data_IF_733828015246
#
_entry.id   IF_733828015246
#
_cell.length_a   1.000
_cell.length_b   1.000
_cell.length_c   1.000
_cell.angle_alpha   90.00
_cell.angle_beta   90.00
_cell.angle_gamma   90.00
#
_symmetry.space_group_name_H-M   'P 1'
#
loop_
_entity.id
_entity.type
_entity.pdbx_description
1 polymer ?
#
# COMPACT_ATOMS: atom_id res chain seq x y z
N UNK A 1 -8.08 33.05 -11.12
CA UNK A 1 -6.65 32.89 -10.49
C UNK A 1 -6.45 31.46 -10.28
N UNK A 2 -5.31 30.45 -11.50
CA UNK A 2 -5.72 28.93 -11.28
C UNK A 2 -4.60 28.74 -10.45
N UNK A 3 -5.43 28.67 -8.89
CA UNK A 3 -4.16 27.57 -8.71
C UNK A 3 -3.46 26.58 -9.30
N UNK A 4 -2.16 26.06 -9.41
CA UNK A 4 -2.14 24.63 -10.26
C UNK A 4 -1.86 24.44 -9.29
N UNK A 5 -2.56 22.75 -9.83
CA UNK A 5 -2.57 21.65 -8.85
C UNK A 5 -1.20 20.80 -8.48
N UNK A 6 -0.68 20.73 -7.74
CA UNK A 6 0.64 20.02 -7.68
C UNK A 6 0.84 18.90 -8.27
N UNK A 7 1.79 18.77 -9.33
CA UNK A 7 1.59 17.53 -10.41
C UNK A 7 2.33 16.06 -9.51
N UNK A 8 1.24 14.72 -9.22
CA UNK A 8 1.82 14.23 -8.31
C UNK A 8 3.30 13.15 -8.65
N UNK A 9 3.94 14.12 -9.15
CA UNK A 9 5.02 13.42 -9.66
C UNK A 9 6.02 14.35 -7.95
N UNK A 10 5.87 14.95 -7.31
CA UNK A 10 6.61 15.82 -6.54
C UNK A 10 6.81 14.81 -5.40
N UNK A 11 5.46 14.57 -4.86
CA UNK A 11 5.35 13.48 -4.03
C UNK A 11 5.72 12.19 -3.93
N UNK A 12 6.27 11.72 -5.03
CA UNK A 12 6.62 10.37 -5.67
C UNK A 12 8.29 10.36 -5.53
N UNK A 13 9.09 11.66 -6.08
CA UNK A 13 10.52 11.65 -5.63
C UNK A 13 10.98 11.90 -4.25
N UNK A 14 9.80 12.63 -3.26
CA UNK A 14 10.61 12.92 -1.98
C UNK A 14 9.99 11.42 -1.37
N UNK A 15 9.21 10.80 -1.79
CA UNK A 15 9.23 9.12 -0.94
C UNK A 15 10.09 7.95 -1.09
N UNK A 16 11.28 8.52 -2.48
CA UNK A 16 11.92 7.27 -2.78
C UNK A 16 13.42 8.01 -2.37
N UNK A 17 13.55 9.67 -2.69
CA UNK A 17 15.06 10.17 -2.56
C UNK A 17 15.67 9.69 -1.11
N UNK A 18 14.79 10.03 -0.49
CA UNK A 18 15.31 9.38 1.14
C UNK A 18 15.92 8.06 1.47
N UNK A 19 15.56 7.27 0.72
CA UNK A 19 15.39 5.39 1.35
C UNK A 19 16.66 5.61 -0.13
N UNK A 20 16.66 5.51 -1.30
CA UNK A 20 17.83 5.61 -2.09
C UNK A 20 19.02 6.01 -1.75
N UNK A 21 19.37 7.33 -1.33
CA UNK A 21 20.32 8.77 -0.49
C UNK A 21 20.62 7.82 0.49
N UNK A 22 20.26 7.06 1.43
CA UNK A 22 20.71 6.41 2.39
C UNK A 22 21.38 5.08 1.88
N UNK A 23 20.33 4.14 1.68
CA UNK A 23 21.08 2.80 0.71
C UNK A 23 22.43 3.13 0.10
N UNK A 24 22.38 4.33 -0.87
CA UNK A 24 23.79 4.56 -1.56
C UNK A 24 24.59 5.21 -0.52
N UNK A 25 24.58 5.96 0.26
CA UNK A 25 25.46 6.40 1.34
C UNK A 25 26.36 5.62 2.09
N UNK A 26 25.31 4.31 2.65
CA UNK A 26 25.90 3.87 3.61
C UNK A 26 26.54 2.05 3.17
N UNK A 27 26.73 2.56 1.50
CA UNK A 27 27.58 1.44 0.86
C UNK A 27 29.05 2.05 1.15
N UNK A 28 29.07 3.39 1.37
CA UNK A 28 30.43 4.15 1.06
C UNK A 28 30.68 4.64 2.46
N UNK A 29 29.53 5.29 3.72
CA UNK A 29 29.94 5.40 4.44
C UNK A 29 29.39 5.04 5.95
N UNK A 30 30.07 4.87 6.96
CA UNK A 30 29.57 4.38 8.60
C UNK A 30 27.97 4.65 8.04
N UNK A 31 27.53 3.66 8.98
CA UNK A 31 25.81 4.01 9.30
C UNK A 31 25.89 5.26 10.17
N UNK A 32 26.53 5.92 11.08
CA UNK A 32 25.94 6.90 11.58
C UNK A 32 26.48 7.98 10.38
N UNK A 33 27.48 7.95 10.02
CA UNK A 33 27.73 9.60 8.88
C UNK A 33 26.18 9.57 7.95
N UNK A 34 26.47 8.00 7.57
CA UNK A 34 24.83 7.81 6.48
C UNK A 34 23.20 8.52 6.89
N UNK A 35 23.24 8.21 7.94
CA UNK A 35 21.89 8.73 8.78
C UNK A 35 22.23 9.98 9.15
N UNK A 36 23.32 10.90 9.69
CA UNK A 36 23.51 12.42 9.68
C UNK A 36 23.44 12.28 8.31
N UNK A 37 23.98 12.11 7.18
CA UNK A 37 23.72 12.72 6.11
C UNK A 37 22.09 13.01 5.16
N UNK A 38 21.94 11.55 5.64
CA UNK A 38 20.19 11.50 5.31
C UNK A 38 19.21 12.43 6.18
N UNK A 39 19.39 12.51 6.93
CA UNK A 39 18.47 13.31 7.77
C UNK A 39 18.86 14.85 7.81
N UNK A 40 20.08 15.86 7.18
CA UNK A 40 20.47 16.70 6.79
C UNK A 40 19.98 16.88 5.11
N UNK A 41 20.25 15.57 5.06
CA UNK A 41 18.87 15.81 3.44
C UNK A 41 17.59 16.17 3.44
N UNK A 42 16.80 15.39 4.67
CA UNK A 42 15.83 15.77 5.06
C UNK A 42 15.55 17.13 5.46
N UNK A 43 16.05 17.58 6.61
CA UNK A 43 16.19 19.02 6.90
C UNK A 43 16.12 20.23 5.88
N UNK A 44 17.04 19.84 4.46
CA UNK A 44 17.50 21.08 3.29
C UNK A 44 15.78 20.32 2.60
N UNK A 45 15.27 19.70 1.88
CA UNK A 45 14.53 19.19 1.81
C UNK A 45 12.78 19.98 1.74
N UNK A 46 12.91 19.82 3.38
CA UNK A 46 11.96 20.78 3.78
C UNK A 46 11.73 21.85 4.45
N UNK A 47 13.61 22.37 4.50
CA UNK A 47 13.37 24.32 4.15
C UNK A 47 13.18 24.54 2.79
N UNK A 48 13.71 23.98 1.51
CA UNK A 48 13.22 24.37 0.63
C UNK A 48 11.64 24.14 0.09
N UNK A 49 10.67 23.39 0.39
CA UNK A 49 9.27 23.43 0.62
C UNK A 49 8.99 24.52 1.50
N UNK A 50 9.37 24.58 2.49
CA UNK A 50 8.93 25.94 3.49
C UNK A 50 8.85 27.50 2.59
N UNK A 51 10.45 27.38 2.22
CA UNK A 51 10.75 28.33 1.36
C UNK A 51 9.46 28.78 0.74
N UNK A 52 9.49 27.53 -0.46
CA UNK A 52 7.97 27.49 -1.62
C UNK A 52 6.62 27.56 -1.48
N UNK A 53 6.42 27.42 0.40
CA UNK A 53 5.25 27.94 0.70
C UNK A 53 4.42 26.20 0.05
N UNK A 54 4.80 25.20 -0.41
CA UNK A 54 4.25 24.15 0.06
C UNK A 54 3.44 23.58 1.07
N UNK A 55 2.49 22.48 0.86
CA UNK A 55 1.65 21.67 1.60
C UNK A 55 2.50 20.88 2.52
N UNK A 56 2.87 21.37 4.02
CA UNK A 56 3.88 20.42 4.66
C UNK A 56 3.00 18.84 5.40
N UNK A 57 2.19 18.93 5.04
CA UNK A 57 1.28 17.60 5.75
C UNK A 57 1.38 16.63 4.83
N UNK A 58 1.43 16.10 3.69
CA UNK A 58 2.41 14.68 3.39
C UNK A 58 3.78 14.91 3.69
N UNK A 59 4.86 15.77 3.66
CA UNK A 59 5.62 15.86 3.84
C UNK A 59 6.23 15.51 5.62
N UNK A 60 5.72 16.47 5.78
CA UNK A 60 5.65 15.86 7.42
C UNK A 60 5.93 14.30 8.26
N UNK A 61 4.60 13.60 7.02
CA UNK A 61 4.18 12.02 7.36
C UNK A 61 5.46 11.34 7.31
N UNK A 62 5.91 11.77 5.76
CA UNK A 62 6.81 10.88 5.40
C UNK A 62 8.16 10.97 5.54
N UNK A 63 8.72 12.32 6.42
CA UNK A 63 9.31 12.72 7.42
C UNK A 63 9.28 11.90 8.65
N UNK A 64 8.40 11.45 9.23
CA UNK A 64 8.21 11.14 10.76
C UNK A 64 8.48 9.88 10.73
N UNK A 65 8.04 9.18 9.06
CA UNK A 65 8.06 7.80 9.06
C UNK A 65 9.77 7.57 8.67
N UNK A 66 10.33 8.33 7.61
CA UNK A 66 11.67 7.97 7.47
C UNK A 66 12.70 8.08 8.63
N UNK A 67 12.27 9.11 9.62
CA UNK A 67 12.73 9.39 10.99
C UNK A 67 13.14 8.21 11.91
N UNK A 68 11.63 7.42 11.81
CA UNK A 68 11.31 6.51 12.68
C UNK A 68 12.44 5.46 11.63
N UNK A 69 12.48 5.04 10.82
CA UNK A 69 13.04 3.89 9.60
C UNK A 69 14.45 4.03 9.93
N UNK A 70 15.40 5.60 10.06
CA UNK A 70 16.78 6.05 10.44
C UNK A 70 16.84 5.35 11.70
N UNK A 71 16.04 5.58 13.41
CA UNK A 71 16.25 5.37 14.28
C UNK A 71 16.14 3.16 14.12
N UNK A 72 15.33 2.63 13.89
CA UNK A 72 15.38 1.31 13.95
C UNK A 72 17.02 1.05 13.20
N UNK A 73 17.30 1.42 12.05
CA UNK A 73 18.24 1.47 11.84
C UNK A 73 19.73 1.37 11.99
N UNK A 74 19.56 2.48 13.56
CA UNK A 74 20.51 2.81 14.09
C UNK A 74 20.41 1.74 15.06
N UNK A 75 19.17 1.37 15.82
CA UNK A 75 18.99 0.51 16.38
C UNK A 75 19.69 -0.56 16.47
N UNK A 76 19.69 -1.58 15.42
CA UNK A 76 19.71 -2.40 14.67
C UNK A 76 21.15 -2.60 14.36
N UNK A 77 22.04 -1.20 14.20
CA UNK A 77 23.48 -1.41 13.84
C UNK A 77 23.68 -1.71 12.24
N UNK A 78 23.07 -1.74 11.84
CA UNK A 78 22.60 -1.97 9.94
C UNK A 78 21.16 -1.18 9.32
N UNK A 79 22.17 -0.88 7.68
CA UNK A 79 21.06 -0.24 6.96
C UNK A 79 20.15 -1.17 6.56
N UNK A 80 20.24 -2.45 6.42
CA UNK A 80 18.74 -2.89 6.06
C UNK A 80 17.65 -2.44 7.72
N UNK A 81 18.05 -2.50 8.29
CA UNK A 81 17.02 -1.85 9.25
C UNK A 81 15.67 -0.46 9.15
N UNK A 82 16.39 -0.02 8.13
CA UNK A 82 15.70 1.30 7.67
C UNK A 82 14.38 0.60 6.88
N UNK A 83 14.40 -0.53 6.55
CA UNK A 83 13.33 -1.38 5.44
C UNK A 83 11.85 -1.97 6.75
N UNK A 84 12.86 -2.16 7.68
CA UNK A 84 12.01 -3.46 9.05
C UNK A 84 10.79 -2.95 9.01
N UNK A 85 10.41 -1.85 9.26
CA UNK A 85 8.63 -0.90 9.65
C UNK A 85 8.30 -0.93 8.37
N UNK A 86 8.44 -1.34 7.21
CA UNK A 86 7.33 -1.45 5.87
C UNK A 86 7.64 -3.29 5.40
N UNK A 87 8.43 -3.92 6.12
CA UNK A 87 8.24 -5.46 6.10
C UNK A 87 7.06 -5.80 6.94
N UNK A 88 7.62 -5.51 7.67
CA UNK A 88 6.25 -5.53 9.68
C UNK A 88 5.23 -5.34 8.89
N UNK A 89 4.94 -4.23 8.37
CA UNK A 89 3.81 -3.76 7.59
C UNK A 89 3.30 -4.82 6.63
N UNK A 90 3.70 -4.96 5.74
CA UNK A 90 3.42 -5.57 4.51
C UNK A 90 3.15 -7.13 4.89
N UNK A 91 3.71 -7.97 6.08
CA UNK A 91 3.49 -9.04 6.68
C UNK A 91 2.61 -9.04 7.33
N UNK A 92 2.29 -8.24 8.07
CA UNK A 92 0.95 -7.91 9.31
C UNK A 92 -0.39 -7.45 8.15
N UNK A 93 -0.37 -6.91 7.28
CA UNK A 93 -1.55 -6.93 6.36
C UNK A 93 -1.85 -8.15 5.46
N UNK A 94 -0.95 -8.93 5.29
CA UNK A 94 -0.65 -9.98 4.46
C UNK A 94 -1.48 -11.10 5.33
N UNK A 95 -1.04 -11.10 6.69
CA UNK A 95 -1.45 -12.19 7.88
C UNK A 95 -2.65 -11.81 8.38
N UNK A 96 -2.81 -10.91 8.39
CA UNK A 96 -4.55 -9.98 9.13
C UNK A 96 -5.47 -10.61 8.07
N UNK A 97 -4.65 -9.88 5.79
CA UNK A 97 -5.87 -10.69 5.38
C UNK A 97 -5.98 -12.11 4.95
N UNK A 98 -5.01 -12.90 5.25
CA UNK A 98 -4.93 -14.54 5.14
C UNK A 98 -6.07 -15.05 6.85
N UNK A 99 -5.73 -14.72 7.60
CA UNK A 99 -7.04 -14.45 8.75
C UNK A 99 -8.10 -14.28 8.14
N UNK A 100 -8.80 -12.86 7.66
CA UNK A 100 -9.98 -12.59 7.22
C UNK A 100 -10.51 -13.98 6.13
N UNK A 101 -9.60 -14.43 5.48
CA UNK A 101 -10.46 -14.95 4.59
C UNK A 101 -10.41 -16.17 5.02
N UNK A 102 -9.89 -17.12 5.74
CA UNK A 102 -10.08 -18.28 6.52
C UNK A 102 -11.29 -17.99 7.53
N UNK A 103 -11.43 -16.72 8.16
CA UNK A 103 -12.89 -16.94 8.73
C UNK A 103 -13.87 -16.17 7.98
N UNK A 104 -13.92 -16.48 6.96
CA UNK A 104 -14.55 -16.16 5.59
C UNK A 104 -15.48 -15.05 5.51
N UNK A 105 -14.53 -14.18 6.07
CA UNK A 105 -14.81 -12.25 5.95
C UNK A 105 -13.93 -11.76 5.34
N UNK A 106 -13.41 -12.14 3.98
CA UNK A 106 -12.03 -10.96 3.21
C UNK A 106 -12.46 -9.65 3.48
N UNK A 107 -11.23 -9.62 3.68
CA UNK A 107 -10.86 -8.08 4.65
C UNK A 107 -11.22 -6.59 3.38
N UNK A 108 -11.54 -7.06 1.46
CA UNK A 108 -11.68 -6.49 0.83
C UNK A 108 -13.19 -6.64 0.96
N UNK A 109 -14.32 -6.85 1.66
CA UNK A 109 -15.35 -6.55 1.83
C UNK A 109 -15.51 -5.16 2.60
N UNK A 110 -14.60 -5.18 3.74
CA UNK A 110 -14.78 -4.35 4.62
C UNK A 110 -14.41 -3.05 3.91
N UNK A 111 -13.29 -3.04 3.26
CA UNK A 111 -12.34 -1.79 2.25
C UNK A 111 -13.80 -1.46 1.40
N UNK A 112 -14.10 -2.44 0.44
CA UNK A 112 -15.46 -1.93 -0.34
C UNK A 112 -16.85 -1.05 0.76
N UNK A 113 -17.00 -1.58 1.88
CA UNK A 113 -17.97 -1.29 2.41
C UNK A 113 -17.93 0.04 2.65
N UNK A 114 -16.39 0.38 3.51
CA UNK A 114 -16.31 1.66 4.07
C UNK A 114 -16.44 2.49 2.88
N UNK A 115 -16.03 2.39 1.73
CA UNK A 115 -16.07 3.49 0.67
C UNK A 115 -17.67 3.34 0.14
N UNK A 116 -17.97 2.49 -0.32
CA UNK A 116 -19.48 2.36 -0.77
C UNK A 116 -20.68 2.36 0.20
N UNK A 117 -20.70 1.89 0.90
CA UNK A 117 -21.95 2.41 1.79
C UNK A 117 -23.01 1.18 2.19
N UNK A 118 -22.64 0.37 1.06
CA UNK A 118 -23.09 -0.70 0.63
C UNK A 118 -23.31 -1.97 1.68
N UNK A 119 -24.42 -2.41 2.17
CA UNK A 119 -24.83 -3.48 2.86
C UNK A 119 -23.71 -4.56 3.30
N UNK A 120 -23.77 -4.93 4.83
CA UNK A 120 -22.55 -6.00 4.76
C UNK A 120 -23.28 -7.29 4.13
N UNK A 121 -24.72 -7.75 4.63
CA UNK A 121 -24.87 -8.80 4.17
C UNK A 121 -25.32 -8.97 2.59
N UNK A 122 -24.99 -7.87 1.52
CA UNK A 122 -25.19 -8.07 0.00
C UNK A 122 -23.63 -8.68 0.23
N UNK A 123 -22.55 -8.14 0.73
CA UNK A 123 -21.14 -8.59 0.16
C UNK A 123 -20.99 -9.68 0.71
N UNK A 124 -21.93 -10.60 1.91
CA UNK A 124 -21.76 -12.15 2.33
C UNK A 124 -22.56 -12.76 1.46
N UNK A 125 -23.34 -12.31 0.47
CA UNK A 125 -23.88 -13.13 -0.49
C UNK A 125 -23.35 -14.28 -1.26
N UNK A 126 -24.07 -15.88 -1.28
CA UNK A 126 -23.59 -16.64 -1.67
C UNK A 126 -22.48 -16.16 -2.94
N UNK A 127 -23.12 -15.77 -4.48
CA UNK A 127 -23.26 -14.89 -5.49
C UNK A 127 -22.28 -13.46 -5.61
N UNK A 128 -21.59 -12.86 -4.77
CA UNK A 128 -21.06 -11.72 -4.22
C UNK A 128 -20.06 -12.05 -3.88
N UNK A 129 -19.59 -12.59 -2.66
CA UNK A 129 -18.51 -13.26 -1.38
C UNK A 129 -17.53 -13.73 -2.20
N UNK A 130 -17.59 -14.32 -3.45
CA UNK A 130 -16.64 -15.41 -4.18
C UNK A 130 -15.58 -14.09 -4.96
N UNK A 131 -15.95 -13.17 -5.59
CA UNK A 131 -15.51 -12.23 -6.04
C UNK A 131 -14.34 -11.58 -5.04
N UNK A 132 -14.75 -11.27 -4.14
CA UNK A 132 -14.17 -10.52 -3.04
C UNK A 132 -13.20 -11.04 -2.41
N UNK A 133 -13.45 -12.07 -2.15
CA UNK A 133 -12.42 -13.26 -1.70
C UNK A 133 -11.16 -13.41 -2.56
N UNK A 134 -11.57 -14.15 -3.65
CA UNK A 134 -10.23 -13.96 -4.79
C UNK A 134 -10.15 -13.13 -5.06
N UNK A 135 -10.29 -11.37 -4.95
CA UNK A 135 -9.56 -10.49 -4.87
C UNK A 135 -8.13 -10.15 -3.66
N UNK A 136 -9.09 -10.58 -2.10
CA UNK A 136 -8.37 -10.46 -1.12
C UNK A 136 -7.02 -11.48 -1.27
N UNK A 137 -7.23 -12.86 -1.69
CA UNK A 137 -6.17 -13.95 -1.72
C UNK A 137 -5.26 -13.40 -2.85
N UNK A 138 -5.53 -12.30 -4.16
CA UNK A 138 -4.02 -11.92 -5.02
C UNK A 138 -3.28 -10.64 -3.75
N UNK A 139 -4.26 -9.64 -3.75
CA UNK A 139 -3.48 -9.15 -2.38
C UNK A 139 -2.28 -9.88 -1.23
N UNK A 140 -2.67 -11.09 -0.81
CA UNK A 140 -2.34 -11.60 0.50
C UNK A 140 -1.30 -11.96 0.03
N UNK A 141 -1.32 -12.52 -1.43
CA UNK A 141 -0.40 -13.70 -2.17
C UNK A 141 0.75 -12.54 -2.66
N UNK A 142 0.45 -11.62 -3.14
CA UNK A 142 1.21 -9.96 -3.81
C UNK A 142 2.04 -9.36 -2.23
N UNK A 143 1.29 -8.98 -1.21
CA UNK A 143 2.00 -8.37 -0.01
C UNK A 143 2.80 -9.39 0.85
N UNK A 144 2.27 -10.40 0.96
CA UNK A 144 3.03 -12.06 1.37
C UNK A 144 4.35 -12.43 0.60
N UNK A 145 4.39 -12.62 -0.87
CA UNK A 145 5.67 -12.86 -1.44
C UNK A 145 6.69 -11.57 -1.65
N UNK A 146 5.90 -9.93 -1.56
CA UNK A 146 6.96 -9.14 -1.40
C UNK A 146 7.52 -9.01 0.14
N UNK A 147 7.09 -9.26 1.11
CA UNK A 147 7.09 -9.36 2.38
C UNK A 147 8.59 -10.56 2.74
N UNK A 148 8.24 -11.24 2.35
CA UNK A 148 9.00 -12.81 2.61
C UNK A 148 10.09 -12.85 1.51
N UNK A 149 9.96 -12.13 0.40
CA UNK A 149 11.22 -11.50 -0.46
C UNK A 149 12.07 -10.50 0.61
N UNK A 150 11.60 -9.33 1.06
CA UNK A 150 12.46 -8.56 1.83
C UNK A 150 13.20 -9.31 3.08
N UNK A 151 12.51 -10.27 3.92
CA UNK A 151 12.66 -11.07 4.76
C UNK A 151 13.90 -11.72 4.40
N UNK A 152 13.86 -12.81 3.14
CA UNK A 152 14.86 -13.32 2.74
C UNK A 152 16.59 -12.79 2.66
N UNK A 153 16.38 -11.38 1.44
CA UNK A 153 17.27 -10.56 1.40
C UNK A 153 17.64 -9.81 2.70
N UNK A 154 17.40 -9.65 3.87
CA UNK A 154 17.17 -8.58 4.68
C UNK A 154 18.49 -8.14 4.82
N UNK A 155 19.49 -9.25 4.90
CA UNK A 155 20.90 -8.52 5.12
C UNK A 155 21.78 -8.09 4.09
N UNK A 156 20.87 -7.53 2.95
CA UNK A 156 21.67 -6.93 1.53
C UNK A 156 20.47 -5.64 1.34
N UNK A 157 20.78 -4.66 2.07
CA UNK A 157 19.99 -3.57 1.87
C UNK A 157 20.00 -2.84 0.58
N UNK A 158 20.89 -2.75 -0.24
CA UNK A 158 21.14 -2.84 -1.74
C UNK A 158 19.29 -3.34 -2.37
N UNK A 159 19.30 -5.09 -1.80
CA UNK A 159 18.47 -5.63 -2.52
C UNK A 159 16.93 -5.28 -2.36
N UNK A 160 16.79 -4.73 -0.85
CA UNK A 160 16.08 -4.35 -0.33
C UNK A 160 15.36 -2.98 -1.00
N UNK A 161 16.39 -1.97 -1.49
CA UNK A 161 16.15 -1.07 -2.08
C UNK A 161 14.96 -1.51 -3.17
N UNK A 162 15.78 -2.14 -4.04
CA UNK A 162 15.47 -2.79 -5.60
C UNK A 162 14.22 -3.34 -5.40
N UNK A 163 14.00 -4.10 -4.32
CA UNK A 163 12.50 -4.52 -4.56
C UNK A 163 11.60 -3.50 -4.12
N UNK A 164 11.99 -2.23 -3.10
CA UNK A 164 10.85 -1.24 -2.36
C UNK A 164 10.47 -0.46 -3.89
N UNK A 165 11.38 -0.76 -4.83
CA UNK A 165 10.81 0.46 -5.84
C UNK A 165 10.56 -0.37 -6.92
N UNK A 166 10.62 -1.19 -7.33
CA UNK A 166 10.05 -2.35 -7.76
C UNK A 166 8.51 -2.97 -7.32
N UNK A 167 8.14 -2.75 -5.94
CA UNK A 167 7.02 -3.02 -5.18
C UNK A 167 6.08 -1.30 -4.58
N UNK A 168 7.11 -0.61 -5.60
CA UNK A 168 6.48 0.94 -5.26
C UNK A 168 4.56 1.17 -5.27
N UNK A 169 4.65 2.65 -5.15
CA UNK A 169 3.16 3.14 -5.07
C UNK A 169 2.17 3.04 -6.79
N UNK A 170 3.40 3.03 -7.14
CA UNK A 170 2.64 2.66 -8.58
C UNK A 170 2.62 1.02 -9.34
N UNK A 171 3.16 0.22 -8.83
CA UNK A 171 2.51 -1.07 -8.59
C UNK A 171 1.57 -1.44 -7.61
N UNK A 172 1.70 -0.48 -7.04
CA UNK A 172 0.06 -0.84 -6.13
C UNK A 172 -0.71 -0.31 -6.82
N UNK A 173 -0.81 0.99 -6.85
CA UNK A 173 -1.93 1.41 -8.00
C UNK A 173 -2.26 0.43 -9.05
N UNK A 174 -1.22 -0.17 -9.73
CA UNK A 174 -1.62 -0.82 -10.70
C UNK A 174 -2.32 -2.06 -10.23
N UNK A 175 -1.82 -2.57 -9.15
CA UNK A 175 -2.10 -3.77 -9.02
C UNK A 175 -3.89 -3.37 -8.43
N UNK A 176 -4.44 -2.56 -7.68
CA UNK A 176 -5.32 -2.02 -7.45
C UNK A 176 -6.20 -1.99 -8.93
N UNK A 177 -6.03 -1.43 -9.74
CA UNK A 177 -6.77 -0.84 -10.91
C UNK A 177 -6.94 -2.47 -11.74
N UNK A 178 -6.06 -3.16 -11.50
CA UNK A 178 -6.38 -4.62 -12.08
C UNK A 178 -7.14 -5.60 -11.51
N UNK A 179 -7.14 -5.47 -10.03
CA UNK A 179 -7.47 -6.11 -9.09
C UNK A 179 -9.30 -5.91 -8.75
N UNK A 180 -9.66 -4.10 -9.60
CA UNK A 180 -10.80 -3.48 -9.19
C UNK A 180 -11.52 -3.95 -10.49
N UNK A 181 -10.93 -4.35 -11.71
CA UNK A 181 -11.23 -4.91 -13.01
C UNK A 181 -11.28 -6.44 -13.41
N UNK A 182 -11.32 -7.09 -12.71
CA UNK A 182 -10.73 -8.59 -12.13
C UNK A 182 -12.10 -8.51 -11.59
N UNK A 183 -12.27 -8.17 -9.96
CA UNK A 183 -13.55 -8.32 -9.28
C UNK A 183 -14.24 -7.68 -9.49
N UNK A 184 -14.95 -6.79 -10.87
CA UNK A 184 -15.93 -6.24 -11.35
C UNK A 184 -16.09 -7.53 -12.56
N UNK A 185 -15.44 -7.80 -13.38
CA UNK A 185 -16.10 -8.84 -14.45
C UNK A 185 -16.32 -9.66 -13.49
N UNK A 186 -15.59 -10.06 -12.28
CA UNK A 186 -16.14 -11.81 -11.59
C UNK A 186 -17.48 -11.45 -11.07
N UNK A 187 -17.86 -10.05 -10.92
CA UNK A 187 -19.26 -10.42 -10.44
C UNK A 187 -20.18 -10.55 -11.31
N UNK A 188 -19.85 -10.02 -12.52
CA UNK A 188 -20.52 -10.14 -13.16
C UNK A 188 -20.82 -11.35 -13.71
N UNK A 189 -19.59 -12.24 -13.55
CA UNK A 189 -19.54 -13.75 -14.06
C UNK A 189 -20.73 -14.31 -13.22
N UNK A 190 -20.57 -13.97 -12.04
CA UNK A 190 -21.34 -15.25 -10.61
C UNK A 190 -22.81 -14.43 -10.50
N UNK A 191 -23.53 -13.78 -11.70
CA UNK A 191 -24.68 -13.89 -11.43
C UNK A 191 -25.76 -13.66 -10.36
N UNK A 192 -25.22 -12.80 -9.33
CA UNK A 192 -25.52 -12.51 -8.14
C UNK A 192 -26.70 -11.25 -8.38
N UNK A 193 -27.00 -10.88 -7.27
CA UNK A 193 -28.14 -9.28 -7.11
C UNK A 193 -27.38 -7.95 -7.46
N UNK A 194 -27.79 -6.96 -7.94
CA UNK A 194 -27.48 -5.67 -7.49
C UNK A 194 -27.52 -5.49 -6.85
N UNK A 195 -27.06 -4.82 -5.76
CA UNK A 195 -27.64 -4.07 -4.54
C UNK A 195 -29.01 -3.54 -4.30
N UNK A 196 -29.25 -2.81 -5.18
CA UNK A 196 -30.95 -2.40 -5.38
C UNK A 196 -31.90 -3.92 -5.53
N UNK A 197 -31.43 -4.49 -5.72
CA UNK A 197 -31.97 -5.94 -6.11
C UNK A 197 -31.92 -6.80 -4.90
N UNK A 198 -31.02 -6.49 -4.23
CA UNK A 198 -30.96 -7.70 -2.61
C UNK A 198 -32.11 -6.38 -1.71
N UNK A 199 -31.79 -5.10 -1.88
CA UNK A 199 -32.35 -4.39 -0.67
C UNK A 199 -33.85 -4.40 -1.52
N UNK A 200 -34.42 -4.40 -2.13
CA UNK A 200 -35.87 -4.81 -2.83
C UNK A 200 -36.37 -6.47 -2.80
N UNK A 201 -35.30 -7.16 -2.32
CA UNK A 201 -35.72 -8.86 -1.77
C UNK A 201 -36.01 -9.32 -3.33
N UNK A 202 -35.57 -8.41 -4.30
CA UNK A 202 -36.06 -8.97 -6.05
C UNK A 202 -35.51 -10.63 -6.27
N UNK A 203 -36.49 -11.61 -6.58
CA UNK A 203 -36.11 -12.86 -7.03
C UNK A 203 -35.23 -13.04 -8.26
N UNK A 204 -34.17 -13.77 -8.60
CA UNK A 204 -33.90 -14.02 -9.25
C UNK A 204 -34.52 -14.21 -10.91
N UNK A 205 -34.06 -13.85 -12.01
CA UNK A 205 -33.04 -14.25 -12.57
C UNK A 205 -32.44 -12.82 -12.03
N UNK A 206 -31.15 -12.23 -11.84
CA UNK A 206 -30.88 -11.33 -10.95
C UNK A 206 -29.75 -10.32 -12.33
N UNK A 207 -29.88 -9.06 -12.54
CA UNK A 207 -28.60 -8.12 -13.68
C UNK A 207 -27.79 -8.40 -13.24
N UNK A 208 -26.83 -8.43 -11.79
CA UNK A 208 -26.14 -8.18 -11.20
C UNK A 208 -25.33 -6.86 -11.40
N UNK A 209 -24.49 -7.07 -10.23
CA UNK A 209 -24.04 -5.32 -9.90
C UNK A 209 -23.16 -5.22 -11.33
N UNK A 210 -23.56 -3.95 -12.01
CA UNK A 210 -23.35 -3.41 -13.11
C UNK A 210 -21.90 -2.18 -13.03
N UNK A 211 -21.61 -1.60 -11.88
CA UNK A 211 -21.13 -0.47 -11.65
C UNK A 211 -20.33 -0.69 -10.20
N UNK A 212 -19.33 -0.53 -10.33
CA UNK A 212 -18.52 -0.36 -8.82
C UNK A 212 -18.52 -2.34 -8.24
N UNK A 213 -16.87 -2.10 -7.67
CA UNK A 213 -16.62 -3.66 -7.36
C UNK A 213 -15.83 -3.09 -5.96
#
# INVERSE_FOLDING_TARGET
MYKRQPIANENFIDAILAPVFFVTISRFQELQTSILLTGALIVITLSYRVFRKESLKNSLIGVAGTSIALLIAQIQGSASGFFLPGIIRDLSVAAIGFLSILFGRPFTIYTSKSIRGWPLDWFLHKNVKPAYREVAIIWVVFLGIKGFLQLYFFNSPEILAVIKLATSNQTTIFLLVMTYIYGQRRLLKLGGPSVDEFLNKTPPPWSSQQSGF
#
